data_IF_181873560753
#
_entry.id   IF_181873560753
#
_cell.length_a   1.000
_cell.length_b   1.000
_cell.length_c   1.000
_cell.angle_alpha   90.00
_cell.angle_beta   90.00
_cell.angle_gamma   90.00
#
_symmetry.space_group_name_H-M   'P 1'
#
loop_
_entity.id
_entity.type
_entity.pdbx_description
1 polymer ?
#
# COMPACT_ATOMS: atom_id res chain seq x y z
N UNK A 1 -45.20 39.58 21.03
CA UNK A 1 -44.02 39.29 20.42
C UNK A 1 -43.24 38.52 21.17
N UNK A 2 -42.97 37.41 20.44
CA UNK A 2 -41.85 36.16 21.21
C UNK A 2 -40.55 36.03 19.99
N UNK A 3 -40.01 36.60 21.24
CA UNK A 3 -38.74 36.19 20.09
C UNK A 3 -37.86 34.72 20.54
N UNK A 4 -38.29 33.44 19.26
CA UNK A 4 -37.90 32.66 19.88
C UNK A 4 -35.94 32.31 19.09
N UNK A 5 -35.42 32.01 20.07
CA UNK A 5 -34.08 32.23 20.23
C UNK A 5 -33.92 30.67 19.33
N UNK A 6 -33.11 30.88 18.39
CA UNK A 6 -32.85 29.76 17.31
C UNK A 6 -31.95 28.86 17.89
N UNK A 7 -31.86 27.77 18.25
CA UNK A 7 -30.99 26.88 18.62
C UNK A 7 -29.81 26.57 17.65
N UNK A 8 -28.83 27.21 17.53
CA UNK A 8 -27.38 27.22 16.20
C UNK A 8 -27.47 25.34 17.05
N UNK A 9 -27.67 24.37 16.16
CA UNK A 9 -27.27 22.80 15.93
C UNK A 9 -25.70 22.88 15.77
N UNK A 10 -25.36 22.64 16.39
CA UNK A 10 -23.84 22.78 16.49
C UNK A 10 -23.56 21.71 15.66
N UNK A 11 -23.03 21.82 14.25
CA UNK A 11 -22.47 21.05 13.31
C UNK A 11 -21.59 20.14 13.53
N UNK A 12 -21.92 18.98 13.91
CA UNK A 12 -21.30 17.40 14.28
C UNK A 12 -19.79 18.05 13.50
N UNK A 13 -18.73 17.48 14.73
CA UNK A 13 -17.27 18.09 13.53
C UNK A 13 -17.05 17.09 12.37
N UNK A 14 -18.38 15.88 12.76
CA UNK A 14 -18.24 14.36 11.39
C UNK A 14 -18.61 14.89 10.05
N UNK A 15 -19.03 15.91 10.16
CA UNK A 15 -19.82 16.46 8.61
C UNK A 15 -19.29 17.65 7.84
N UNK A 16 -18.34 17.40 8.62
CA UNK A 16 -17.34 19.08 7.77
C UNK A 16 -17.01 18.52 6.75
N UNK A 17 -16.41 19.42 5.19
CA UNK A 17 -15.63 18.76 4.42
C UNK A 17 -14.17 18.82 4.74
N UNK A 18 -13.72 19.53 5.51
CA UNK A 18 -12.33 19.54 5.94
C UNK A 18 -11.69 18.67 6.97
N UNK A 19 -13.06 18.18 7.26
CA UNK A 19 -12.81 17.09 9.13
C UNK A 19 -12.56 15.63 7.41
N UNK A 20 -13.51 15.31 6.68
CA UNK A 20 -12.69 14.51 5.79
C UNK A 20 -11.66 14.38 5.01
N UNK A 21 -11.61 15.77 4.20
CA UNK A 21 -9.81 15.94 3.53
C UNK A 21 -9.25 15.85 4.76
N UNK A 22 -8.90 16.13 5.78
CA UNK A 22 -7.71 15.66 6.92
C UNK A 22 -7.94 14.24 7.05
N UNK A 23 -9.07 13.63 7.36
CA UNK A 23 -8.74 11.94 7.49
C UNK A 23 -8.42 11.23 6.44
N UNK A 24 -8.71 11.81 5.19
CA UNK A 24 -8.50 11.17 3.72
C UNK A 24 -6.72 11.31 3.53
N UNK A 25 -6.08 12.73 3.87
CA UNK A 25 -4.92 12.86 3.63
C UNK A 25 -4.10 12.40 4.73
N UNK A 26 -4.47 11.31 5.74
CA UNK A 26 -3.92 10.25 6.51
C UNK A 26 -4.11 9.01 6.35
N UNK A 27 -4.52 8.99 5.49
CA UNK A 27 -5.04 7.54 4.49
C UNK A 27 -3.63 6.52 4.06
N UNK A 28 -2.50 7.62 3.76
CA UNK A 28 -1.29 7.00 3.56
C UNK A 28 -0.41 6.52 5.03
N UNK A 29 -0.67 6.92 5.73
CA UNK A 29 0.12 6.60 6.70
C UNK A 29 -1.13 5.52 7.35
N UNK A 30 -2.20 5.07 7.42
CA UNK A 30 -3.20 4.59 7.49
C UNK A 30 -2.57 3.23 7.22
N UNK A 31 -2.63 3.07 5.76
CA UNK A 31 -2.09 2.06 5.14
C UNK A 31 -0.66 1.61 5.22
N UNK A 32 0.44 2.17 5.80
CA UNK A 32 1.52 1.57 6.10
C UNK A 32 1.95 1.27 7.69
N UNK A 33 1.08 1.86 8.48
CA UNK A 33 0.12 1.05 9.76
C UNK A 33 -0.48 0.04 10.44
N UNK A 34 -1.66 -0.36 8.77
CA UNK A 34 -2.43 -1.31 8.61
C UNK A 34 -1.06 -2.81 7.93
N UNK A 35 -0.17 -1.90 7.00
CA UNK A 35 0.81 -3.20 6.42
C UNK A 35 2.05 -3.53 6.75
N UNK A 36 2.15 -2.93 8.27
CA UNK A 36 3.02 -2.87 9.06
C UNK A 36 2.38 -3.96 10.02
N UNK A 37 1.29 -4.07 10.80
CA UNK A 37 0.74 -4.37 11.90
C UNK A 37 0.18 -6.35 10.91
N UNK A 38 -0.41 -5.99 9.63
CA UNK A 38 -0.70 -7.50 8.61
C UNK A 38 0.73 -8.20 8.70
N UNK A 39 1.91 -7.40 8.21
CA UNK A 39 3.45 -8.25 8.19
C UNK A 39 3.79 -8.95 9.87
N UNK A 40 3.68 -8.29 11.15
CA UNK A 40 3.77 -8.85 12.33
C UNK A 40 2.82 -10.08 12.44
N UNK A 41 1.25 -9.82 12.01
CA UNK A 41 0.53 -10.93 12.46
C UNK A 41 0.94 -11.88 11.20
N UNK A 42 1.04 -11.66 10.10
CA UNK A 42 1.07 -12.61 8.94
C UNK A 42 2.05 -13.92 9.71
N UNK A 43 3.28 -13.09 9.88
CA UNK A 43 4.55 -13.60 10.26
C UNK A 43 5.19 -14.30 8.77
N UNK A 44 6.18 -15.03 9.21
CA UNK A 44 7.20 -15.19 8.14
C UNK A 44 7.01 -16.30 7.22
N UNK A 45 6.21 -15.61 5.93
CA UNK A 45 6.19 -17.03 5.21
C UNK A 45 6.96 -17.89 4.85
N UNK A 46 6.70 -18.83 4.51
CA UNK A 46 7.82 -20.00 4.08
C UNK A 46 8.33 -19.41 2.24
N UNK A 47 10.02 -19.86 2.80
CA UNK A 47 10.70 -19.41 1.31
C UNK A 47 10.19 -20.21 -0.25
N UNK A 48 10.86 -19.64 -1.35
CA UNK A 48 10.86 -20.31 -2.04
C UNK A 48 11.22 -22.23 -2.36
N UNK A 49 10.55 -22.91 -2.65
CA UNK A 49 10.64 -24.57 -2.39
C UNK A 49 11.04 -25.29 -0.92
N UNK A 50 10.66 -24.18 -0.38
CA UNK A 50 10.23 -24.79 1.25
C UNK A 50 9.52 -26.32 1.12
N UNK A 51 9.75 -27.06 2.07
CA UNK A 51 9.48 -28.54 2.32
C UNK A 51 7.90 -28.53 2.49
N UNK A 52 7.22 -29.51 2.46
CA UNK A 52 5.66 -29.67 2.55
C UNK A 52 5.27 -29.48 4.08
N UNK A 53 5.88 -30.33 4.75
CA UNK A 53 5.74 -30.06 6.42
C UNK A 53 5.93 -28.64 7.00
N UNK A 54 7.01 -27.98 6.22
CA UNK A 54 7.27 -26.99 6.66
C UNK A 54 5.50 -25.81 6.27
N UNK A 55 5.56 -25.76 5.15
CA UNK A 55 4.27 -24.72 4.34
C UNK A 55 3.02 -25.63 5.06
N UNK A 56 2.87 -26.51 5.80
CA UNK A 56 1.61 -27.34 6.05
C UNK A 56 1.51 -26.85 7.77
N UNK A 57 2.52 -26.81 8.81
CA UNK A 57 2.92 -26.23 9.66
C UNK A 57 2.42 -24.58 9.59
N UNK A 58 3.01 -23.60 8.83
CA UNK A 58 2.72 -22.92 9.08
C UNK A 58 1.41 -21.90 8.09
N UNK A 59 0.93 -22.69 7.14
CA UNK A 59 -0.75 -22.27 6.34
C UNK A 59 -1.80 -22.85 7.07
N UNK A 60 -1.57 -24.59 7.65
CA UNK A 60 -2.68 -24.87 8.47
C UNK A 60 -2.48 -24.48 9.91
N UNK A 61 -1.05 -24.85 10.54
CA UNK A 61 -1.10 -24.34 12.13
C UNK A 61 -1.46 -23.49 12.24
N UNK A 62 -1.15 -22.02 11.76
CA UNK A 62 -1.65 -20.93 11.80
C UNK A 62 -2.52 -19.78 11.24
N UNK A 63 -3.67 -21.01 10.80
CA UNK A 63 -4.01 -20.70 9.93
C UNK A 63 -5.44 -19.39 10.56
N UNK A 64 -5.57 -18.90 11.73
CA UNK A 64 -6.60 -17.97 12.18
C UNK A 64 -5.43 -16.66 11.74
N UNK A 65 -4.51 -16.84 12.61
CA UNK A 65 -3.51 -15.20 12.26
C UNK A 65 -3.32 -14.88 10.91
N UNK A 66 -3.07 -16.12 9.74
CA UNK A 66 -2.90 -15.49 8.50
C UNK A 66 -4.22 -14.73 7.99
N UNK A 67 -5.59 -15.61 8.30
CA UNK A 67 -7.07 -14.74 7.74
C UNK A 67 -7.02 -13.56 8.31
N UNK A 68 -6.50 -13.21 9.81
CA UNK A 68 -6.58 -11.98 10.67
C UNK A 68 -5.53 -10.91 9.89
N UNK A 69 -4.71 -11.39 9.38
CA UNK A 69 -3.46 -10.81 8.66
C UNK A 69 -4.06 -10.27 6.86
N UNK A 70 -4.86 -11.27 6.81
CA UNK A 70 -5.35 -11.03 5.40
C UNK A 70 -6.37 -9.82 5.49
N UNK A 71 -7.39 -9.30 6.67
CA UNK A 71 -8.12 -8.25 7.03
C UNK A 71 -7.02 -7.01 7.11
N UNK A 72 -6.42 -7.35 7.76
CA UNK A 72 -5.53 -6.02 8.02
C UNK A 72 -4.86 -5.49 6.42
N UNK A 73 -4.36 -6.68 5.83
CA UNK A 73 -3.79 -6.12 4.09
C UNK A 73 -4.99 -5.47 3.74
N UNK A 74 -5.82 -6.15 3.92
CA UNK A 74 -6.97 -5.73 2.77
C UNK A 74 -7.20 -3.91 3.05
N UNK A 75 -7.87 -4.05 4.44
CA UNK A 75 -7.71 -2.40 4.94
C UNK A 75 -6.36 -1.30 4.36
N UNK A 76 -5.06 -2.37 4.46
CA UNK A 76 -4.17 -1.45 3.74
C UNK A 76 -4.32 -0.89 2.29
N UNK A 77 -4.95 -1.94 1.85
CA UNK A 77 -5.06 -1.75 0.34
C UNK A 77 -6.07 -0.40 0.07
N UNK A 78 -7.16 -0.88 1.23
CA UNK A 78 -8.07 0.44 0.86
C UNK A 78 -7.50 2.05 0.88
N UNK A 79 -6.85 1.92 1.89
CA UNK A 79 -6.10 3.02 2.36
C UNK A 79 -5.26 3.56 1.38
N UNK A 80 -4.54 2.85 0.67
CA UNK A 80 -3.90 3.13 -0.17
C UNK A 80 -4.35 3.59 -1.64
N UNK A 81 -5.35 3.45 -1.69
CA UNK A 81 -6.44 3.75 -2.84
C UNK A 81 -6.85 4.81 -2.45
N UNK A 82 -7.34 5.31 -1.47
CA UNK A 82 -7.67 6.80 -0.66
C UNK A 82 -6.73 7.69 -0.93
N UNK A 83 -5.28 7.09 -0.26
CA UNK A 83 -4.50 8.28 -0.46
C UNK A 83 -4.07 8.59 -2.00
N UNK A 84 -3.74 7.34 -2.84
CA UNK A 84 -3.63 7.81 -4.27
C UNK A 84 -4.76 9.12 -4.65
N UNK A 85 -6.04 8.94 -3.93
CA UNK A 85 -7.00 9.74 -4.41
C UNK A 85 -6.77 11.09 -3.65
N UNK A 86 -6.06 11.26 -2.33
CA UNK A 86 -5.57 12.95 -1.97
C UNK A 86 -4.46 12.94 -3.07
N UNK A 87 -3.98 12.56 -3.24
CA UNK A 87 -2.68 12.91 -4.19
C UNK A 87 -2.76 13.39 -5.63
N UNK A 88 -4.23 12.39 -6.01
CA UNK A 88 -4.72 13.13 -7.36
C UNK A 88 -5.23 14.78 -7.40
N UNK A 89 -6.08 15.04 -6.07
CA UNK A 89 -6.81 16.11 -5.88
C UNK A 89 -5.86 17.09 -6.09
N UNK A 90 -4.88 17.07 -4.93
CA UNK A 90 -3.73 17.60 -4.56
C UNK A 90 -3.05 18.19 -5.87
N UNK A 91 -2.75 16.89 -6.80
CA UNK A 91 -2.26 17.28 -8.10
C UNK A 91 -3.51 17.97 -9.16
N UNK A 92 -4.49 17.94 -9.09
CA UNK A 92 -5.52 18.40 -10.22
C UNK A 92 -5.62 19.93 -9.70
N UNK A 93 -5.71 20.34 -8.69
CA UNK A 93 -5.67 21.40 -8.41
C UNK A 93 -4.70 22.56 -8.68
N UNK A 94 -3.49 21.59 -8.70
CA UNK A 94 -1.92 22.93 -9.90
C UNK A 94 -2.03 22.54 -10.92
N UNK A 95 -2.96 22.01 -11.88
CA UNK A 95 -2.79 21.60 -13.15
C UNK A 95 -1.76 19.98 -13.52
N UNK A 96 -1.83 19.33 -12.65
CA UNK A 96 -0.82 18.07 -12.71
C UNK A 96 -1.44 16.82 -12.78
N UNK A 97 -2.97 16.47 -13.20
CA UNK A 97 -3.87 15.81 -13.32
C UNK A 97 -3.37 14.92 -13.73
N UNK A 98 -2.48 14.61 -14.64
CA UNK A 98 -1.78 13.75 -15.14
C UNK A 98 -1.28 12.55 -14.64
N UNK A 99 -0.41 13.02 -13.43
CA UNK A 99 0.29 12.61 -12.65
C UNK A 99 -0.56 12.18 -11.80
N UNK A 100 -1.43 12.71 -11.15
CA UNK A 100 -2.23 12.01 -10.14
C UNK A 100 -3.33 10.88 -10.93
N UNK A 101 -3.55 10.99 -12.07
CA UNK A 101 -4.12 9.87 -12.77
C UNK A 101 -3.24 8.29 -12.79
N UNK A 102 -2.10 8.97 -13.32
CA UNK A 102 -0.73 7.88 -12.89
C UNK A 102 -1.16 7.30 -11.82
N UNK A 103 -1.18 8.04 -10.42
CA UNK A 103 -1.35 7.24 -9.42
C UNK A 103 -2.25 7.20 -8.81
N UNK A 104 -3.40 7.17 -9.50
CA UNK A 104 -4.63 6.44 -9.04
C UNK A 104 -4.41 4.92 -10.27
N UNK A 105 -4.21 4.61 -11.24
CA UNK A 105 -4.04 3.58 -11.84
C UNK A 105 -2.89 2.75 -11.53
N UNK A 106 -2.04 3.23 -11.35
CA UNK A 106 -1.02 2.05 -10.50
C UNK A 106 -0.95 1.98 -8.95
N UNK A 107 -1.56 2.95 -7.97
CA UNK A 107 -2.52 2.21 -6.82
C UNK A 107 -3.23 1.30 -7.11
N UNK A 108 -4.14 1.58 -8.06
CA UNK A 108 -5.34 -0.15 -8.40
C UNK A 108 -4.33 -0.92 -9.10
N UNK A 109 -3.53 -0.79 -9.58
CA UNK A 109 -2.64 -2.21 -9.90
C UNK A 109 -1.88 -2.58 -8.96
N UNK A 110 -1.58 -1.74 -8.34
CA UNK A 110 -0.49 -2.71 -6.64
C UNK A 110 -1.83 -3.08 -6.16
N UNK A 111 -2.89 -2.27 -5.70
CA UNK A 111 -3.86 -2.74 -4.95
C UNK A 111 -4.52 -4.30 -5.24
N UNK A 112 -4.75 -4.45 -6.67
CA UNK A 112 -5.53 -5.29 -7.65
C UNK A 112 -4.24 -6.47 -7.32
N UNK A 113 -3.17 -6.73 -7.80
CA UNK A 113 -1.91 -7.80 -7.49
C UNK A 113 -2.14 -7.96 -5.77
N UNK A 114 -1.98 -6.99 -4.72
CA UNK A 114 -1.99 -7.48 -3.44
C UNK A 114 -3.50 -8.49 -3.23
N UNK A 115 -4.18 -7.83 -3.30
CA UNK A 115 -5.68 -8.20 -3.26
C UNK A 115 -5.59 -9.75 -3.32
N UNK A 116 -5.10 -10.45 -5.10
CA UNK A 116 -4.89 -11.46 -5.62
C UNK A 116 -4.17 -12.02 -4.96
N UNK A 117 -2.66 -12.00 -4.14
CA UNK A 117 -1.87 -11.74 -3.55
C UNK A 117 -2.69 -12.88 -2.28
N UNK A 118 -3.23 -11.71 -1.46
CA UNK A 118 -3.27 -12.25 -0.01
C UNK A 118 -4.90 -12.83 -0.26
N UNK A 119 -5.97 -13.50 -1.16
CA UNK A 119 -6.68 -14.10 -1.61
C UNK A 119 -5.79 -16.29 -1.99
N UNK A 120 -4.79 -15.39 -2.57
CA UNK A 120 -4.08 -16.84 -2.41
C UNK A 120 -3.85 -17.08 -1.38
N UNK A 121 -3.05 -16.39 -0.27
CA UNK A 121 -2.50 -16.84 0.84
C UNK A 121 -3.93 -17.62 2.36
N UNK A 122 -4.75 -16.57 1.52
CA UNK A 122 -5.87 -16.65 2.68
C UNK A 122 -6.58 -18.44 2.48
N UNK A 123 -6.66 -18.19 0.91
CA UNK A 123 -7.40 -19.87 0.58
C UNK A 123 -6.33 -20.87 0.68
N UNK A 124 -4.81 -20.74 0.50
CA UNK A 124 -3.62 -21.37 1.67
C UNK A 124 -4.15 -22.15 2.62
N UNK A 125 -3.80 -20.66 3.59
CA UNK A 125 -4.72 -21.06 4.96
C UNK A 125 -6.00 -21.65 5.45
N UNK A 126 -6.98 -21.55 4.38
CA UNK A 126 -8.18 -21.46 4.71
C UNK A 126 -8.50 -22.79 4.48
N UNK A 127 -8.47 -23.45 3.49
CA UNK A 127 -8.38 -25.17 2.97
C UNK A 127 -7.53 -25.89 2.23
N UNK A 128 -6.66 -25.12 1.26
CA UNK A 128 -5.57 -25.80 0.31
C UNK A 128 -4.26 -26.70 1.42
N UNK A 129 -3.91 -26.16 2.05
CA UNK A 129 -2.90 -26.41 2.92
C UNK A 129 -3.03 -28.08 3.69
N UNK A 130 -4.47 -27.92 4.02
CA UNK A 130 -4.61 -29.39 4.73
C UNK A 130 -5.53 -30.19 4.33
N UNK A 131 -5.90 -30.10 2.65
CA UNK A 131 -6.25 -30.76 1.48
C UNK A 131 -5.53 -31.94 1.27
N UNK A 132 -3.99 -31.91 1.68
CA UNK A 132 -2.91 -33.15 1.58
C UNK A 132 -2.41 -32.88 -0.10
N UNK A 133 -2.75 -31.94 -0.73
CA UNK A 133 -2.11 -31.57 -2.21
C UNK A 133 -1.11 -30.71 -1.96
N UNK A 134 0.36 -32.00 -1.50
CA UNK A 134 1.30 -30.32 -1.30
C UNK A 134 1.97 -29.66 -2.67
N UNK A 135 2.22 -30.31 -3.56
CA UNK A 135 2.36 -29.73 -4.99
C UNK A 135 1.43 -28.25 -5.40
N UNK A 136 0.28 -28.80 -4.99
CA UNK A 136 -0.47 -27.13 -5.10
C UNK A 136 0.31 -25.97 -4.51
N UNK A 137 0.47 -26.40 -3.00
CA UNK A 137 0.40 -25.72 -1.45
C UNK A 137 1.89 -25.21 -1.78
N UNK A 138 2.72 -26.04 -2.40
CA UNK A 138 3.98 -25.43 -2.77
C UNK A 138 4.14 -24.37 -4.21
N UNK A 139 3.26 -25.08 -5.41
CA UNK A 139 3.27 -24.28 -6.07
C UNK A 139 2.35 -23.06 -6.41
N UNK A 140 1.37 -22.82 -5.26
CA UNK A 140 0.94 -21.10 -4.94
C UNK A 140 1.65 -20.30 -3.52
N UNK A 141 2.63 -20.95 -3.01
CA UNK A 141 3.18 -20.29 -2.21
C UNK A 141 4.77 -19.65 -3.01
N UNK A 142 5.13 -20.87 -4.14
CA UNK A 142 5.64 -19.94 -4.98
C UNK A 142 5.53 -18.51 -6.24
N UNK A 143 4.16 -18.89 -6.59
CA UNK A 143 3.23 -17.82 -7.12
C UNK A 143 3.43 -17.10 -5.95
N UNK A 144 2.86 -16.80 -4.90
CA UNK A 144 2.98 -15.64 -3.94
C UNK A 144 4.32 -14.60 -4.16
N UNK A 145 5.29 -15.59 -3.87
CA UNK A 145 6.97 -14.89 -3.71
C UNK A 145 7.09 -13.90 -5.48
N UNK A 146 6.59 -14.96 -6.81
CA UNK A 146 6.84 -14.20 -7.83
C UNK A 146 5.70 -12.76 -8.12
N UNK A 147 4.83 -13.31 -7.73
CA UNK A 147 3.72 -11.95 -8.02
C UNK A 147 4.22 -10.71 -6.97
N UNK A 148 4.67 -11.39 -5.91
CA UNK A 148 5.05 -10.31 -5.14
C UNK A 148 6.73 -9.11 -5.42
N UNK A 149 7.27 -9.92 -6.54
CA UNK A 149 8.13 -9.27 -6.98
C UNK A 149 7.72 -8.40 -8.20
N UNK A 150 6.58 -8.94 -9.13
CA UNK A 150 5.85 -7.97 -9.76
C UNK A 150 5.09 -6.77 -9.38
N UNK A 151 5.04 -6.67 -8.27
CA UNK A 151 4.00 -5.66 -7.22
C UNK A 151 5.01 -4.63 -7.79
N UNK A 152 6.20 -4.52 -7.86
CA UNK A 152 7.61 -3.56 -8.05
C UNK A 152 7.29 -2.60 -8.86
N UNK A 153 6.57 -3.07 -10.35
CA UNK A 153 6.28 -2.00 -11.70
C UNK A 153 5.88 -0.67 -10.74
N UNK A 154 4.10 -1.59 -10.20
CA UNK A 154 3.18 -0.64 -9.93
C UNK A 154 3.12 0.23 -8.67
N UNK A 155 4.49 -0.42 -7.57
CA UNK A 155 4.90 0.45 -7.09
C UNK A 155 5.53 1.83 -7.32
N UNK A 156 6.58 1.19 -8.53
CA UNK A 156 7.42 2.41 -8.90
C UNK A 156 6.77 2.90 -9.34
N UNK A 157 5.64 3.10 -10.29
CA UNK A 157 4.87 3.94 -10.77
C UNK A 157 4.47 4.70 -10.14
N UNK A 158 3.60 4.23 -8.79
CA UNK A 158 3.83 5.19 -7.64
C UNK A 158 4.47 6.20 -6.89
N UNK A 159 5.36 5.52 -6.55
CA UNK A 159 6.79 6.44 -6.41
C UNK A 159 6.67 7.41 -7.36
N UNK A 160 6.98 7.20 -8.63
CA UNK A 160 7.49 8.22 -9.49
C UNK A 160 6.15 9.15 -9.89
N UNK A 161 4.84 8.59 -9.93
CA UNK A 161 3.88 9.86 -10.06
C UNK A 161 3.88 11.08 -8.89
N UNK A 162 4.30 10.92 -7.74
CA UNK A 162 3.82 11.27 -6.64
C UNK A 162 5.61 12.01 -6.27
N UNK A 163 6.83 11.90 -7.00
CA UNK A 163 7.93 12.65 -6.86
C UNK A 163 7.95 13.71 -7.96
N UNK A 164 7.74 12.83 -9.39
CA UNK A 164 7.56 13.63 -10.45
C UNK A 164 6.19 14.97 -10.18
N UNK A 165 4.84 14.62 -10.03
CA UNK A 165 3.91 15.32 -9.71
C UNK A 165 4.35 16.67 -8.86
N UNK A 166 4.67 16.17 -7.79
CA UNK A 166 5.16 16.90 -6.27
C UNK A 166 5.76 17.73 -7.13
N UNK A 167 7.09 17.69 -7.65
CA UNK A 167 7.85 18.28 -8.29
C UNK A 167 7.55 19.86 -9.00
N UNK A 168 6.92 19.00 -9.96
CA UNK A 168 6.47 19.86 -11.08
C UNK A 168 5.33 21.30 -10.44
N UNK A 169 4.56 20.07 -9.26
CA UNK A 169 3.91 21.30 -8.71
C UNK A 169 4.31 22.27 -7.41
N UNK A 170 5.89 22.17 -7.33
CA UNK A 170 7.09 22.95 -6.57
C UNK A 170 6.52 22.56 -5.13
N UNK A 171 6.24 21.42 -4.95
CA UNK A 171 5.56 21.67 -3.47
C UNK A 171 6.34 20.02 -2.96
N UNK A 172 7.60 19.90 -3.19
CA UNK A 172 9.01 18.99 -2.64
C UNK A 172 10.12 19.66 -3.37
N UNK A 173 11.02 19.74 -2.36
CA UNK A 173 12.37 20.06 -3.06
C UNK A 173 13.40 19.39 -4.03
N UNK A 174 14.40 20.19 -4.36
CA UNK A 174 15.45 19.00 -5.61
C UNK A 174 15.86 18.44 -4.73
N UNK A 175 15.96 18.00 -3.63
CA UNK A 175 16.94 16.95 -2.89
C UNK A 175 15.91 16.37 -2.44
N UNK A 176 14.50 16.10 -2.17
CA UNK A 176 12.83 15.17 -2.00
C UNK A 176 12.95 14.57 -3.43
N UNK A 177 12.95 15.18 -4.66
CA UNK A 177 12.88 14.55 -5.76
C UNK A 177 13.73 13.79 -6.60
N UNK A 178 15.32 14.16 -6.05
CA UNK A 178 16.30 13.29 -6.29
C UNK A 178 15.88 11.95 -5.29
N UNK A 179 15.51 11.68 -4.21
CA UNK A 179 15.23 10.61 -3.27
C UNK A 179 14.05 10.16 -3.67
N UNK A 180 13.19 10.35 -3.95
CA UNK A 180 12.28 9.83 -4.91
C UNK A 180 12.30 9.12 -6.46
N UNK A 181 13.38 9.91 -7.10
CA UNK A 181 14.35 9.55 -8.36
C UNK A 181 14.78 8.05 -7.55
N UNK A 182 15.91 8.05 -6.81
CA UNK A 182 16.27 7.15 -5.84
C UNK A 182 15.63 5.51 -5.53
N UNK A 183 14.57 6.36 -5.08
CA UNK A 183 14.11 5.11 -4.60
C UNK A 183 12.68 4.45 -5.66
N UNK A 184 12.44 4.95 -6.51
CA UNK A 184 11.63 4.32 -7.92
C UNK A 184 12.51 3.77 -8.51
N UNK A 185 13.95 3.39 -8.57
CA UNK A 185 15.37 2.72 -9.73
C UNK A 185 15.20 1.40 -8.19
N UNK A 186 15.43 2.27 -7.32
CA UNK A 186 15.28 0.90 -5.96
C UNK A 186 14.17 0.04 -6.10
N UNK A 187 13.20 0.72 -5.87
CA UNK A 187 12.35 -0.23 -6.12
C UNK A 187 12.33 -1.07 -7.17
N UNK A 188 12.09 -0.61 -8.78
CA UNK A 188 12.39 -1.36 -10.12
C UNK A 188 13.39 -2.54 -9.77
N UNK A 189 14.39 -2.41 -9.79
CA UNK A 189 15.82 -3.58 -8.59
C UNK A 189 14.80 -4.59 -8.31
N UNK A 190 13.80 -4.14 -7.75
CA UNK A 190 12.67 -4.96 -6.86
C UNK A 190 12.27 -6.30 -7.70
N UNK A 191 11.95 -5.78 -9.07
CA UNK A 191 11.03 -6.36 -10.12
C UNK A 191 12.35 -7.49 -10.97
N UNK A 192 13.75 -7.44 -10.60
CA UNK A 192 14.68 -8.34 -11.69
C UNK A 192 15.57 -9.37 -10.60
N UNK A 193 14.69 -9.39 -9.22
CA UNK A 193 14.78 -10.41 -7.71
C UNK A 193 14.77 -11.93 -8.30
N UNK A 194 15.08 -12.67 -9.23
CA UNK A 194 14.96 -13.90 -9.92
C UNK A 194 15.78 -15.21 -9.80
N UNK A 195 16.87 -14.66 -8.82
CA UNK A 195 18.24 -15.82 -8.49
C UNK A 195 17.21 -16.44 -7.76
N UNK A 196 17.90 -18.01 -7.35
CA UNK A 196 17.63 -19.21 -7.37
C UNK A 196 17.57 -19.34 -6.18
N UNK A 197 18.66 -18.03 -5.00
CA UNK A 197 18.92 -18.27 -3.70
C UNK A 197 19.37 -16.43 -3.30
N UNK A 198 19.57 -16.39 -1.67
CA UNK A 198 20.10 -15.50 -1.28
C UNK A 198 19.27 -14.24 -1.51
N UNK A 199 19.97 -12.79 -1.15
CA UNK A 199 19.74 -11.32 -0.89
C UNK A 199 18.78 -11.14 -2.11
N UNK A 200 18.92 -12.00 -3.49
CA UNK A 200 18.23 -11.13 -4.55
C UNK A 200 17.68 -12.22 -5.31
N UNK A 201 17.03 -13.29 -4.51
CA UNK A 201 15.98 -14.13 -5.05
C UNK A 201 14.36 -13.63 -4.82
N UNK A 202 13.71 -14.54 -5.54
CA UNK A 202 12.15 -13.40 -4.46
C UNK A 202 11.67 -13.41 -3.57
N UNK A 203 11.88 -14.75 -3.07
CA UNK A 203 11.98 -14.49 -1.14
C UNK A 203 13.20 -13.82 -0.47
N UNK A 204 14.48 -13.36 -1.28
CA UNK A 204 15.36 -12.80 -0.55
C UNK A 204 15.35 -11.74 0.03
N UNK A 205 16.25 -11.37 0.18
CA UNK A 205 15.87 -10.32 1.83
C UNK A 205 15.77 -8.76 0.95
N UNK A 206 16.51 -8.45 0.32
CA UNK A 206 15.95 -7.51 -1.19
C UNK A 206 14.60 -7.48 -1.45
N UNK A 207 13.88 -8.54 -1.62
CA UNK A 207 12.18 -8.17 -2.32
C UNK A 207 11.74 -7.95 -1.28
N UNK A 208 11.90 -9.17 0.30
CA UNK A 208 11.22 -9.51 1.60
C UNK A 208 11.33 -7.91 1.80
N UNK A 209 12.08 -7.36 2.15
CA UNK A 209 12.63 -6.24 3.25
C UNK A 209 12.37 -5.13 2.48
N UNK A 210 13.65 -4.93 1.54
CA UNK A 210 14.43 -3.53 1.46
C UNK A 210 13.43 -2.95 0.22
N UNK A 211 12.43 -3.60 -0.80
CA UNK A 211 11.66 -2.91 -1.47
C UNK A 211 10.82 -2.69 -0.97
N UNK A 212 9.77 -3.32 -0.28
CA UNK A 212 8.53 -3.08 0.24
C UNK A 212 9.28 -1.71 1.19
N UNK A 213 10.32 -1.63 2.33
CA UNK A 213 10.39 -0.92 3.43
C UNK A 213 10.68 0.68 2.50
N UNK A 214 11.00 0.48 1.23
CA UNK A 214 10.71 1.98 0.35
C UNK A 214 9.68 2.40 -0.38
N UNK A 215 8.83 1.93 -0.61
CA UNK A 215 7.62 2.07 -0.75
C UNK A 215 6.58 2.85 0.50
N UNK A 216 6.95 1.59 1.91
CA UNK A 216 6.50 2.25 3.13
C UNK A 216 6.64 3.59 3.29
N UNK A 217 8.37 4.13 3.48
CA UNK A 217 8.63 5.26 4.03
C UNK A 217 8.49 6.31 2.85
N UNK A 218 8.24 5.96 1.49
CA UNK A 218 8.07 6.88 0.30
C UNK A 218 6.46 7.38 1.03
N UNK A 219 5.28 6.33 1.28
CA UNK A 219 4.17 6.73 1.55
C UNK A 219 3.59 7.30 3.07
N UNK A 220 4.79 7.44 3.80
CA UNK A 220 5.00 8.67 4.71
C UNK A 220 4.86 9.51 4.45
N UNK A 221 6.65 9.79 3.93
CA UNK A 221 6.99 10.99 3.56
C UNK A 221 5.77 11.82 2.33
N UNK A 222 5.18 11.13 1.70
CA UNK A 222 4.01 11.80 0.71
C UNK A 222 3.30 12.36 1.69
N UNK A 223 2.44 11.17 2.67
CA UNK A 223 1.58 11.42 3.64
C UNK A 223 2.00 12.84 4.53
N UNK A 224 3.19 13.10 4.84
CA UNK A 224 3.93 14.36 5.33
C UNK A 224 3.78 15.70 4.72
N UNK A 225 4.20 15.36 3.29
CA UNK A 225 4.25 16.52 2.16
C UNK A 225 2.46 16.81 2.04
N UNK A 226 1.45 15.75 2.12
CA UNK A 226 -0.11 16.45 1.92
C UNK A 226 -0.70 16.88 3.10
N UNK A 227 -0.63 16.42 4.60
CA UNK A 227 -0.63 16.49 5.80
C UNK A 227 -0.25 18.42 6.31
N UNK A 228 0.60 19.14 5.98
CA UNK A 228 1.45 20.17 5.95
C UNK A 228 1.07 20.92 4.94
N UNK A 229 0.45 20.83 4.03
CA UNK A 229 -0.53 21.97 3.11
C UNK A 229 -2.23 22.59 4.39
N UNK A 230 -2.44 23.68 4.30
CA UNK A 230 -3.67 24.08 4.04
C UNK A 230 -4.41 23.52 3.30
N UNK A 231 -5.67 23.57 3.09
CA UNK A 231 -6.77 23.28 2.13
C UNK A 231 -6.81 24.80 1.16
N UNK A 232 -6.30 24.35 0.34
CA UNK A 232 -6.96 26.05 -1.07
C UNK A 232 -8.42 25.76 -0.31
N UNK A 233 -8.70 26.75 0.21
CA UNK A 233 -10.06 27.38 0.29
C UNK A 233 -11.10 27.35 -1.12
N UNK A 234 -11.87 26.35 -1.28
CA UNK A 234 -12.57 26.53 -1.65
C UNK A 234 -13.80 27.17 -1.44
N UNK A 235 -13.12 28.21 -1.66
CA UNK A 235 -14.23 29.58 -1.28
C UNK A 235 -15.32 29.24 -2.94
N UNK A 236 -17.07 28.96 -1.77
CA UNK A 236 -17.56 29.04 -3.77
C UNK A 236 -17.75 27.17 -3.88
N UNK A 237 -18.86 26.37 -2.77
CA UNK A 237 -20.08 25.80 -3.11
C UNK A 237 -21.22 26.29 -2.79
#
# INVERSE_FOLDING_TARGET
MSSSTGTTSSASIYTTPAFWERLWRTAGIQSVLCFIVAYLVHGHQPQVGASADTLAAFYDGDRMRILIAAVFYGLAVLNLMWFAGALRTTLADVGQDGWGAAATASSAALGALFLLLIAVVAALAYSIAGSGNHMLTSGLNDFVWAGFVLTSFPRAMLIMSAAFGLWRARLISNALFAAGVAAVVLVLLGGTTWLSGGFWAPDGVYSRYVSPAIGLVWGMVVSGVLLTRSSATRAGW
#
